data_IF_379830417187
#
_entry.id   IF_379830417187
#
_cell.length_a   1.000
_cell.length_b   1.000
_cell.length_c   1.000
_cell.angle_alpha   90.00
_cell.angle_beta   90.00
_cell.angle_gamma   90.00
#
_symmetry.space_group_name_H-M   'P 1'
#
loop_
_entity.id
_entity.type
_entity.pdbx_description
1 polymer ?
#
# COMPACT_ATOMS: atom_id res chain seq x y z
N UNK A 1 -23.45 -12.69 24.40
CA UNK A 1 -22.76 -12.28 23.44
C UNK A 1 -22.73 -12.53 21.77
N UNK A 2 -23.22 -11.62 21.46
CA UNK A 2 -23.31 -12.09 19.50
C UNK A 2 -22.13 -12.46 18.65
N UNK A 3 -22.36 -13.72 18.28
CA UNK A 3 -21.36 -14.04 17.22
C UNK A 3 -20.53 -13.37 16.00
N UNK A 4 -20.53 -12.16 16.51
CA UNK A 4 -19.48 -10.98 15.17
C UNK A 4 -18.52 -11.09 14.40
N UNK A 5 -17.40 -11.65 15.33
CA UNK A 5 -16.18 -12.34 14.94
C UNK A 5 -16.15 -12.86 13.60
N UNK A 6 -16.75 -13.69 12.57
CA UNK A 6 -16.78 -13.88 11.77
C UNK A 6 -16.82 -13.06 10.38
N UNK A 7 -17.80 -12.13 10.81
CA UNK A 7 -18.09 -10.79 10.22
C UNK A 7 -17.39 -9.59 9.69
N UNK A 8 -16.49 -9.28 11.33
CA UNK A 8 -15.52 -8.60 11.55
C UNK A 8 -14.21 -8.72 10.19
N UNK A 9 -14.08 -9.98 10.53
CA UNK A 9 -12.76 -11.04 10.02
C UNK A 9 -13.37 -10.67 8.47
N UNK A 10 -14.27 -10.58 7.75
CA UNK A 10 -14.79 -10.76 6.07
C UNK A 10 -14.29 -9.13 6.18
N UNK A 11 -14.71 -8.10 6.95
CA UNK A 11 -14.80 -6.41 6.49
C UNK A 11 -13.33 -6.34 6.65
N UNK A 12 -12.90 -6.76 7.71
CA UNK A 12 -11.26 -6.49 7.77
C UNK A 12 -10.34 -6.94 6.48
N UNK A 13 -10.74 -8.00 5.92
CA UNK A 13 -9.97 -8.49 5.02
C UNK A 13 -10.15 -7.85 3.86
N UNK A 14 -11.40 -7.50 3.84
CA UNK A 14 -11.76 -6.35 2.68
C UNK A 14 -10.90 -4.94 2.95
N UNK A 15 -11.23 -4.61 3.42
CA UNK A 15 -10.56 -3.58 3.72
C UNK A 15 -8.78 -3.44 3.60
N UNK A 16 -8.50 -4.51 4.12
CA UNK A 16 -6.95 -5.06 3.96
C UNK A 16 -6.63 -5.08 2.61
N UNK A 17 -7.45 -5.86 1.46
CA UNK A 17 -7.46 -5.62 0.13
C UNK A 17 -7.44 -4.23 -0.82
N UNK A 18 -8.14 -3.50 -0.60
CA UNK A 18 -8.63 -2.28 -0.81
C UNK A 18 -6.79 -1.94 -0.68
N UNK A 19 -6.78 -1.40 0.52
CA UNK A 19 -5.37 -0.83 0.89
C UNK A 19 -4.21 -1.84 -0.01
N UNK A 20 -3.62 -2.82 -0.25
CA UNK A 20 -3.27 -3.39 -0.94
C UNK A 20 -3.25 -2.62 -2.41
N UNK A 21 -4.43 -2.80 -2.94
CA UNK A 21 -4.36 -2.38 -4.24
C UNK A 21 -4.01 -1.03 -4.32
N UNK A 22 -4.72 -0.04 -3.12
CA UNK A 22 -4.24 1.13 -3.42
C UNK A 22 -2.97 1.39 -2.96
N UNK A 23 -2.19 0.70 -2.41
CA UNK A 23 -0.65 1.04 -2.20
C UNK A 23 0.61 0.70 -3.89
N UNK A 24 -0.45 -0.10 -4.32
CA UNK A 24 -0.08 -0.55 -5.91
C UNK A 24 0.19 0.93 -7.01
N UNK A 25 -0.95 1.77 -6.51
CA UNK A 25 -0.90 3.07 -6.95
C UNK A 25 -0.10 4.26 -6.41
N UNK A 26 -0.19 4.05 -5.25
CA UNK A 26 1.26 4.78 -4.39
C UNK A 26 2.57 4.63 -4.94
N UNK A 27 2.85 3.23 -4.97
CA UNK A 27 4.56 2.89 -5.34
C UNK A 27 4.61 3.37 -6.88
N UNK A 28 2.90 3.28 -7.83
CA UNK A 28 3.09 3.53 -9.35
C UNK A 28 3.52 4.88 -9.62
N UNK A 29 3.16 6.11 -8.32
CA UNK A 29 2.82 7.44 -8.15
C UNK A 29 4.29 7.77 -7.92
N UNK A 30 5.13 6.78 -6.72
CA UNK A 30 6.50 7.26 -6.66
C UNK A 30 7.41 7.23 -7.64
N UNK A 31 6.99 5.61 -8.57
CA UNK A 31 7.77 5.93 -9.98
C UNK A 31 7.60 6.71 -10.41
N UNK A 32 6.71 7.44 -10.91
CA UNK A 32 6.09 8.52 -11.84
C UNK A 32 6.68 9.72 -11.54
N UNK A 33 7.11 10.37 -10.22
CA UNK A 33 7.28 10.73 -9.66
C UNK A 33 8.66 10.87 -10.09
N UNK A 34 9.52 10.05 -9.98
CA UNK A 34 10.81 9.68 -10.39
C UNK A 34 11.39 9.97 -11.61
N UNK A 35 10.62 9.52 -12.35
CA UNK A 35 10.64 9.71 -13.96
C UNK A 35 10.05 11.04 -14.40
N UNK A 36 9.17 11.91 -14.19
CA UNK A 36 9.16 13.15 -14.35
C UNK A 36 9.49 14.49 -13.40
N UNK A 37 9.23 14.75 -12.43
CA UNK A 37 9.85 16.00 -11.35
C UNK A 37 11.14 15.46 -10.57
N UNK A 38 11.83 13.91 -11.06
CA UNK A 38 12.85 13.58 -10.52
C UNK A 38 13.63 13.62 -11.47
N UNK A 39 13.62 13.29 -12.43
CA UNK A 39 14.21 14.09 -13.69
C UNK A 39 15.35 14.79 -13.57
N UNK A 40 14.70 16.05 -13.25
CA UNK A 40 14.93 17.38 -13.58
C UNK A 40 16.12 17.59 -12.02
N UNK A 41 15.49 17.34 -10.87
CA UNK A 41 15.13 17.71 -9.95
C UNK A 41 15.70 16.15 -8.53
N UNK A 42 16.70 15.99 -7.92
CA UNK A 42 17.56 15.36 -6.99
C UNK A 42 16.71 15.51 -5.94
N UNK A 43 15.74 15.98 -5.65
CA UNK A 43 15.32 16.58 -4.01
C UNK A 43 13.65 15.57 -4.42
N UNK A 44 13.12 15.67 -5.88
CA UNK A 44 11.80 14.95 -6.11
C UNK A 44 11.90 13.54 -6.53
N UNK A 45 12.93 13.35 -6.92
CA UNK A 45 13.77 11.92 -6.62
C UNK A 45 14.06 11.47 -5.45
N UNK A 46 14.28 11.98 -4.77
CA UNK A 46 14.42 11.06 -3.49
C UNK A 46 13.38 11.19 -2.90
N UNK A 47 12.39 12.14 -3.09
CA UNK A 47 10.65 11.48 -2.32
C UNK A 47 10.30 10.44 -3.42
N UNK A 48 10.48 10.55 -4.58
CA UNK A 48 9.89 9.55 -5.00
C UNK A 48 10.51 7.95 -4.48
N UNK A 49 11.63 7.66 -4.24
CA UNK A 49 12.02 6.84 -3.72
C UNK A 49 11.52 6.33 -2.07
N UNK A 50 11.11 7.37 -1.03
CA UNK A 50 10.50 7.92 -0.21
C UNK A 50 9.00 6.89 -0.14
N UNK A 51 8.50 7.33 -1.72
CA UNK A 51 7.03 6.70 -1.49
C UNK A 51 7.19 5.09 -1.98
N UNK A 52 8.07 4.98 -2.68
CA UNK A 52 8.17 3.60 -3.29
C UNK A 52 8.67 2.85 -1.99
N UNK A 53 9.47 3.20 -0.82
CA UNK A 53 10.00 2.30 -0.23
C UNK A 53 9.12 2.34 1.41
N UNK A 54 7.97 3.10 1.61
CA UNK A 54 6.54 3.45 2.17
C UNK A 54 6.06 2.56 1.61
N UNK A 55 5.66 2.67 0.20
CA UNK A 55 4.44 2.04 -0.51
C UNK A 55 4.56 0.85 -0.27
N UNK A 56 5.85 0.03 -0.67
CA UNK A 56 6.16 -1.15 -0.63
C UNK A 56 5.80 -2.00 0.43
N UNK A 57 6.88 -1.13 1.50
CA UNK A 57 6.37 -1.74 3.04
C UNK A 57 4.59 -2.26 3.35
N UNK A 58 4.14 -1.40 3.19
CA UNK A 58 2.71 -1.07 3.56
C UNK A 58 2.06 -2.27 2.24
N UNK A 59 2.23 -2.61 1.37
CA UNK A 59 1.60 -3.24 0.50
C UNK A 59 1.79 -4.81 0.92
N UNK A 60 3.31 -4.94 1.29
CA UNK A 60 3.69 -6.35 2.48
C UNK A 60 2.54 -6.76 3.37
N UNK A 61 2.68 -5.28 3.76
CA UNK A 61 2.63 -5.45 4.94
C UNK A 61 0.74 -5.97 5.41
N UNK A 62 -0.47 -5.12 4.43
CA UNK A 62 -0.99 -5.56 3.77
C UNK A 62 -1.49 -6.65 3.56
N UNK A 63 -0.97 -7.07 2.82
CA UNK A 63 -1.35 -8.10 1.73
C UNK A 63 -0.88 -9.36 2.76
N UNK A 64 0.33 -9.37 3.73
CA UNK A 64 0.50 -10.44 4.41
C UNK A 64 -0.72 -10.76 5.77
N UNK A 65 -0.77 -9.88 6.12
CA UNK A 65 -2.22 -10.00 6.75
C UNK A 65 -3.70 -10.03 6.20
N UNK A 66 -4.02 -9.67 5.09
CA UNK A 66 -5.23 -10.13 3.96
C UNK A 66 -5.27 -11.60 3.73
N UNK A 67 -4.28 -12.19 3.75
CA UNK A 67 -3.50 -13.70 3.49
C UNK A 67 -3.91 -14.39 4.55
N UNK A 68 -3.12 -13.74 5.43
CA UNK A 68 -3.11 -14.76 7.13
C UNK A 68 -4.58 -14.64 7.48
N UNK A 69 -5.35 -14.17 7.29
CA UNK A 69 -7.08 -13.75 7.61
C UNK A 69 -7.58 -15.06 6.98
N UNK A 70 -8.07 -15.76 7.55
CA UNK A 70 -8.70 -16.91 7.09
C UNK A 70 -10.25 -17.04 7.58
#
# INVERSE_FOLDING_TARGET
MLDTAPKETANLKRILLINTALDVFYVAGGIALIFTLGAENPEWRGHGWGIIVQGGFLFFFDLFHALKLK
#
